data_IF_024805209324
#
_entry.id   IF_024805209324
#
_cell.length_a   1.000
_cell.length_b   1.000
_cell.length_c   1.000
_cell.angle_alpha   90.00
_cell.angle_beta   90.00
_cell.angle_gamma   90.00
#
_symmetry.space_group_name_H-M   'P 1'
#
loop_
_entity.id
_entity.type
_entity.pdbx_description
1 polymer ?
#
# COMPACT_ATOMS: atom_id res chain seq x y z
N UNK A 1 -0.35 -23.59 12.06
CA UNK A 1 -0.97 -23.51 13.64
C UNK A 1 0.18 -21.46 13.02
N UNK A 2 -0.40 -20.55 13.08
CA UNK A 2 1.01 -19.47 13.35
C UNK A 2 1.95 -19.47 14.12
N UNK A 3 3.03 -18.86 13.44
CA UNK A 3 4.65 -18.66 14.44
C UNK A 3 4.48 -18.02 15.46
N UNK A 4 3.57 -17.14 15.71
CA UNK A 4 3.37 -16.30 17.16
C UNK A 4 1.97 -17.03 17.82
N UNK A 5 1.62 -18.26 17.78
CA UNK A 5 0.52 -18.77 18.77
C UNK A 5 1.52 -20.08 19.02
N UNK A 6 2.79 -20.66 18.27
CA UNK A 6 3.40 -21.52 18.38
C UNK A 6 4.19 -21.18 19.23
N UNK A 7 5.33 -20.36 19.04
CA UNK A 7 5.76 -19.44 20.57
C UNK A 7 5.13 -19.30 21.37
N UNK A 8 4.08 -18.82 21.34
CA UNK A 8 3.35 -18.77 22.83
C UNK A 8 3.23 -20.00 23.52
N UNK A 9 2.98 -21.12 23.02
CA UNK A 9 2.50 -22.15 23.89
C UNK A 9 4.26 -22.96 24.08
N UNK A 10 5.39 -22.42 23.49
CA UNK A 10 6.59 -23.00 23.88
C UNK A 10 6.77 -22.22 24.55
N UNK A 11 6.63 -20.55 24.96
CA UNK A 11 7.23 -19.98 26.17
C UNK A 11 6.51 -20.28 27.46
N UNK A 12 5.22 -20.46 27.87
CA UNK A 12 4.09 -20.20 28.85
C UNK A 12 3.56 -22.10 28.89
N UNK A 13 3.91 -23.23 28.04
CA UNK A 13 3.14 -23.91 28.47
C UNK A 13 4.43 -24.95 28.31
N UNK A 14 5.39 -24.71 27.94
CA UNK A 14 6.53 -25.59 27.57
C UNK A 14 7.00 -26.92 26.59
N UNK A 15 5.67 -26.09 25.50
CA UNK A 15 6.29 -27.17 24.31
C UNK A 15 7.48 -27.53 23.68
N UNK A 16 7.65 -28.51 23.35
CA UNK A 16 8.98 -28.58 22.61
C UNK A 16 9.36 -27.84 21.44
N UNK A 17 10.85 -27.54 20.81
CA UNK A 17 11.14 -26.72 19.80
C UNK A 17 10.97 -27.88 18.56
N UNK A 18 10.79 -28.61 18.65
CA UNK A 18 10.79 -30.19 17.69
C UNK A 18 9.06 -29.88 17.40
N UNK A 19 8.05 -29.75 18.75
CA UNK A 19 6.37 -29.82 17.66
C UNK A 19 6.41 -28.08 17.53
N UNK A 20 6.91 -26.79 17.87
CA UNK A 20 6.47 -26.21 17.72
C UNK A 20 7.11 -25.54 16.22
N UNK A 21 8.09 -26.49 15.50
CA UNK A 21 8.66 -26.16 13.87
C UNK A 21 7.71 -27.14 13.08
N UNK A 22 6.91 -28.60 13.58
CA UNK A 22 6.26 -29.27 13.41
C UNK A 22 4.93 -28.66 13.34
N UNK A 23 4.48 -28.39 14.38
CA UNK A 23 2.92 -27.42 14.23
C UNK A 23 3.28 -26.02 13.79
N UNK A 24 4.21 -25.60 13.25
CA UNK A 24 3.87 -24.36 11.97
C UNK A 24 4.72 -25.14 10.44
N UNK A 25 5.23 -25.57 10.49
CA UNK A 25 5.71 -26.44 9.11
C UNK A 25 6.94 -26.25 8.63
N UNK A 26 7.58 -25.26 9.47
CA UNK A 26 9.24 -25.06 9.25
C UNK A 26 9.75 -26.27 9.89
N UNK A 27 11.05 -25.96 8.70
CA UNK A 27 12.23 -26.95 9.22
C UNK A 27 13.60 -26.90 9.44
N UNK A 28 13.03 -25.26 10.17
CA UNK A 28 14.44 -24.18 10.62
C UNK A 28 14.59 -23.00 11.67
N UNK A 29 14.60 -22.94 12.65
CA UNK A 29 14.08 -21.79 13.65
C UNK A 29 14.43 -20.84 13.21
N UNK A 30 15.49 -20.78 11.99
CA UNK A 30 15.63 -19.39 11.26
C UNK A 30 14.45 -19.24 10.51
N UNK A 31 14.16 -19.63 9.43
CA UNK A 31 12.34 -19.71 8.77
C UNK A 31 11.30 -19.43 9.82
N UNK A 32 11.84 -19.92 10.70
CA UNK A 32 10.20 -19.79 11.53
C UNK A 32 10.05 -18.23 12.21
N UNK A 33 11.77 -17.44 12.52
CA UNK A 33 11.79 -16.49 12.98
C UNK A 33 11.69 -15.61 12.08
N UNK A 34 12.26 -15.86 10.92
CA UNK A 34 12.00 -14.54 9.83
C UNK A 34 10.26 -14.21 9.36
N UNK A 35 9.77 -15.55 9.00
CA UNK A 35 8.13 -15.90 9.07
C UNK A 35 7.79 -14.90 10.19
N UNK A 36 8.01 -15.13 10.97
CA UNK A 36 7.45 -14.29 12.48
C UNK A 36 7.52 -12.53 12.09
N UNK A 37 9.05 -12.37 12.33
CA UNK A 37 9.11 -10.91 11.93
C UNK A 37 8.08 -10.39 10.67
N UNK A 38 7.92 -11.34 9.55
CA UNK A 38 7.41 -10.73 8.10
C UNK A 38 5.42 -10.66 9.25
N UNK A 39 5.28 -11.75 9.82
CA UNK A 39 3.97 -11.41 10.19
C UNK A 39 3.56 -10.48 11.04
N UNK A 40 4.77 -10.42 12.07
CA UNK A 40 5.00 -8.93 12.76
C UNK A 40 4.51 -7.24 12.26
N UNK A 41 5.43 -7.29 10.85
CA UNK A 41 5.81 -6.61 10.52
C UNK A 41 4.20 -6.40 9.23
N UNK A 42 3.89 -6.97 8.65
CA UNK A 42 2.44 -7.22 8.01
C UNK A 42 0.88 -6.88 8.97
N UNK A 43 1.13 -7.49 10.40
CA UNK A 43 0.08 -7.19 11.03
C UNK A 43 0.62 -5.45 11.40
N UNK A 44 1.55 -5.05 12.03
CA UNK A 44 1.85 -3.13 11.87
C UNK A 44 0.90 -2.59 11.23
N UNK A 45 1.70 -2.88 9.85
CA UNK A 45 1.31 -2.11 8.41
C UNK A 45 -0.44 -1.83 8.13
N UNK A 46 -1.24 -3.44 8.65
CA UNK A 46 -2.71 -3.98 8.50
C UNK A 46 -3.27 -3.01 9.23
N UNK A 47 -2.39 -2.55 10.84
CA UNK A 47 -3.18 -1.84 11.67
C UNK A 47 -3.07 -0.37 11.32
N UNK A 48 -1.82 0.09 10.83
CA UNK A 48 -1.56 1.23 10.32
C UNK A 48 -2.52 1.70 8.77
N UNK A 49 -2.71 0.70 8.14
CA UNK A 49 -4.20 0.87 7.04
C UNK A 49 -5.52 1.00 7.70
N UNK A 50 -5.47 0.69 8.85
CA UNK A 50 -6.91 0.57 9.60
C UNK A 50 -7.15 1.78 10.03
N UNK A 51 -6.15 2.54 10.68
CA UNK A 51 -5.75 3.54 11.17
C UNK A 51 -6.17 4.97 10.32
N UNK A 52 -6.15 4.96 9.05
CA UNK A 52 -5.87 5.78 8.23
C UNK A 52 -7.09 6.99 7.57
N UNK A 53 -7.04 7.65 7.75
CA UNK A 53 -8.62 8.33 7.65
C UNK A 53 -8.58 8.54 6.48
N UNK A 54 -9.73 8.49 5.40
CA UNK A 54 -9.80 8.79 4.02
C UNK A 54 -8.95 9.50 3.33
N UNK A 55 -8.93 10.97 3.74
CA UNK A 55 -8.24 11.95 3.51
C UNK A 55 -6.41 11.80 3.32
N UNK A 56 -5.62 11.05 4.60
CA UNK A 56 -4.64 10.18 4.23
C UNK A 56 -4.34 9.16 2.94
N UNK A 57 -5.79 8.48 3.27
CA UNK A 57 -5.28 7.46 2.01
C UNK A 57 -5.75 7.93 0.52
N UNK A 58 -6.68 9.23 0.39
CA UNK A 58 -6.36 10.03 -0.77
C UNK A 58 -5.07 10.57 -0.92
N UNK A 59 -4.58 10.88 -0.29
CA UNK A 59 -3.14 11.50 -0.39
C UNK A 59 -2.04 10.78 -0.72
N UNK A 60 -2.20 9.22 -0.35
CA UNK A 60 -0.98 8.04 -0.58
C UNK A 60 -1.33 7.88 -1.87
N UNK A 61 -2.59 7.79 -2.58
CA UNK A 61 -2.77 7.58 -3.80
C UNK A 61 -2.41 8.25 -4.86
N UNK A 62 -2.81 9.30 -4.20
CA UNK A 62 -2.20 10.64 -5.35
C UNK A 62 -0.78 10.85 -5.29
N UNK A 63 0.16 10.89 -4.37
CA UNK A 63 1.25 10.32 -4.79
C UNK A 63 2.04 9.36 -5.09
N UNK A 64 1.19 8.03 -4.81
CA UNK A 64 1.74 6.53 -5.82
C UNK A 64 1.45 7.20 -7.43
N UNK A 65 0.35 8.11 -7.79
CA UNK A 65 -0.13 8.02 -9.23
C UNK A 65 1.20 9.65 -9.63
N UNK A 66 1.57 9.98 -8.61
CA UNK A 66 2.55 10.82 -9.40
C UNK A 66 4.20 10.71 -9.67
N UNK A 67 4.16 9.36 -8.83
CA UNK A 67 5.30 8.42 -9.33
C UNK A 67 4.86 7.66 -10.25
N UNK A 68 3.81 6.97 -10.89
CA UNK A 68 3.57 6.46 -11.92
C UNK A 68 3.92 7.80 -13.30
N UNK A 69 3.58 9.01 -13.14
CA UNK A 69 2.93 9.39 -14.04
C UNK A 69 4.47 10.66 -14.07
N UNK A 70 4.92 10.47 -13.43
CA UNK A 70 6.32 11.41 -13.28
C UNK A 70 7.66 11.57 -12.86
N UNK A 71 7.14 9.67 -12.33
CA UNK A 71 8.57 9.33 -11.59
C UNK A 71 9.77 9.40 -12.15
N UNK A 72 9.81 9.26 -13.61
CA UNK A 72 10.85 8.96 -15.24
C UNK A 72 11.39 10.24 -14.71
N UNK A 73 10.68 11.76 -14.77
CA UNK A 73 11.16 12.85 -14.82
C UNK A 73 11.75 13.07 -13.64
N UNK A 74 11.45 12.97 -12.02
CA UNK A 74 11.57 12.89 -11.14
C UNK A 74 13.21 12.68 -10.86
N UNK A 75 13.06 10.83 -10.99
CA UNK A 75 14.31 10.27 -11.10
C UNK A 75 15.64 11.19 -12.22
N UNK A 76 15.02 11.65 -13.30
CA UNK A 76 16.50 12.36 -14.30
C UNK A 76 16.43 13.84 -13.69
N UNK A 77 15.75 14.39 -13.45
CA UNK A 77 16.05 15.80 -13.37
C UNK A 77 15.88 16.88 -12.03
N UNK A 78 15.55 15.50 -10.62
CA UNK A 78 15.85 16.34 -9.26
C UNK A 78 16.62 15.93 -8.54
N UNK A 79 17.29 16.35 -7.42
CA UNK A 79 18.12 15.56 -6.50
C UNK A 79 17.18 14.99 -5.66
N UNK A 80 17.49 13.50 -5.36
CA UNK A 80 17.13 12.71 -4.78
C UNK A 80 16.44 13.35 -3.05
N UNK A 81 17.40 14.23 -2.73
CA UNK A 81 16.92 15.16 -1.57
C UNK A 81 15.57 15.77 -1.56
N UNK A 82 15.12 16.11 -2.97
CA UNK A 82 14.27 17.05 -2.90
C UNK A 82 12.93 15.87 -3.70
N UNK A 83 12.77 15.13 -3.97
CA UNK A 83 11.94 14.14 -4.31
C UNK A 83 10.82 14.54 -3.48
N UNK A 84 10.61 14.59 -2.76
CA UNK A 84 9.71 14.82 -1.15
C UNK A 84 8.56 16.37 -1.94
N UNK A 85 9.55 17.37 -1.90
CA UNK A 85 9.27 18.86 -2.56
C UNK A 85 8.51 18.99 -3.71
N UNK A 86 9.09 18.05 -4.86
CA UNK A 86 8.91 18.07 -6.03
C UNK A 86 7.51 17.17 -6.48
N UNK A 87 7.36 15.83 -5.27
CA UNK A 87 5.88 14.99 -5.50
C UNK A 87 5.11 16.13 -5.10
N UNK A 88 5.33 16.84 -3.96
CA UNK A 88 4.07 17.69 -3.42
C UNK A 88 3.39 18.60 -4.33
N UNK A 89 4.55 19.35 -4.95
CA UNK A 89 4.42 20.26 -6.19
C UNK A 89 3.74 19.61 -7.30
N UNK A 90 3.49 18.50 -7.66
CA UNK A 90 2.96 17.55 -9.02
C UNK A 90 1.35 17.20 -8.24
N UNK A 91 1.25 17.34 -7.06
CA UNK A 91 0.20 16.15 -6.17
C UNK A 91 -1.05 17.28 -6.80
N UNK A 92 -1.73 18.15 -6.80
CA UNK A 92 -2.35 19.44 -7.34
C UNK A 92 -2.42 18.65 -8.82
N UNK A 93 -1.60 18.62 -9.90
CA UNK A 93 -1.76 18.68 -11.54
C UNK A 93 -2.46 16.87 -11.42
N UNK A 94 -1.89 16.44 -10.67
CA UNK A 94 -2.70 14.74 -10.48
C UNK A 94 -4.17 14.73 -10.06
N UNK A 95 -4.20 15.17 -8.91
CA UNK A 95 -5.99 15.36 -8.36
C UNK A 95 -6.30 15.89 -9.48
N UNK A 96 -6.40 17.30 -10.25
CA UNK A 96 -6.73 17.34 -11.00
C UNK A 96 -7.02 17.03 -12.83
N UNK A 97 -6.17 15.89 -12.90
CA UNK A 97 -5.97 14.97 -14.06
C UNK A 97 -7.06 14.14 -13.61
N UNK A 98 -7.19 13.36 -12.50
CA UNK A 98 -8.27 12.71 -12.22
C UNK A 98 -9.64 13.17 -11.95
N UNK A 99 -9.85 14.18 -11.76
CA UNK A 99 -11.31 14.93 -11.38
C UNK A 99 -11.32 14.83 -13.00
N UNK A 100 -10.83 15.59 -13.74
CA UNK A 100 -11.58 15.55 -15.42
C UNK A 100 -11.71 13.79 -16.10
N UNK A 101 -10.62 13.01 -15.72
CA UNK A 101 -10.97 11.66 -16.04
C UNK A 101 -12.43 11.49 -15.58
N UNK A 102 -12.52 11.59 -14.21
CA UNK A 102 -13.66 10.69 -14.05
C UNK A 102 -15.16 11.89 -14.32
N UNK A 103 -14.76 12.83 -14.33
CA UNK A 103 -16.20 13.42 -15.20
C UNK A 103 -16.37 12.96 -16.48
N UNK A 104 -15.18 13.06 -17.38
CA UNK A 104 -15.50 12.67 -18.52
C UNK A 104 -16.12 11.24 -18.67
N UNK A 105 -15.63 10.45 -17.42
CA UNK A 105 -16.33 9.05 -17.38
C UNK A 105 -17.66 9.15 -17.07
N UNK A 106 -18.46 9.94 -16.58
CA UNK A 106 -19.94 10.25 -15.39
C UNK A 106 -20.19 10.07 -16.96
N UNK A 107 -21.81 9.68 -16.68
CA UNK A 107 -22.71 9.10 -17.59
C UNK A 107 -23.70 10.22 -18.35
N UNK A 108 -23.81 11.49 -16.87
CA UNK A 108 -24.25 13.12 -17.81
C UNK A 108 -23.05 13.98 -19.12
N UNK A 109 -22.06 13.39 -18.80
CA UNK A 109 -20.70 13.78 -19.71
C UNK A 109 -21.41 12.84 -20.68
N UNK A 110 -21.03 11.65 -20.85
CA UNK A 110 -21.39 10.87 -21.97
C UNK A 110 -22.70 11.21 -22.42
N UNK A 111 -23.82 11.31 -21.95
CA UNK A 111 -25.54 12.08 -22.64
C UNK A 111 -25.26 13.52 -22.86
N UNK A 112 -24.57 14.38 -22.46
CA UNK A 112 -24.40 15.50 -22.91
C UNK A 112 -23.62 15.54 -24.73
N UNK A 113 -22.55 14.49 -24.10
CA UNK A 113 -21.93 15.15 -25.49
C UNK A 113 -22.87 13.73 -26.83
N UNK A 114 -23.79 12.55 -26.45
CA UNK A 114 -24.34 12.33 -27.53
C UNK A 114 -25.20 13.55 -27.82
N UNK A 115 -26.26 14.34 -26.91
CA UNK A 115 -26.95 14.81 -27.03
C UNK A 115 -26.63 16.10 -28.23
N UNK A 116 -25.29 16.49 -28.09
CA UNK A 116 -24.90 17.78 -28.97
C UNK A 116 -24.39 17.13 -30.38
N UNK A 117 -24.32 15.67 -31.09
CA UNK A 117 -23.99 15.08 -31.54
C UNK A 117 -25.05 14.60 -32.96
N UNK A 118 -26.48 14.84 -32.25
CA UNK A 118 -27.45 14.97 -32.72
C UNK A 118 -28.19 15.91 -33.35
N UNK A 119 -27.96 17.04 -33.17
CA UNK A 119 -28.27 18.37 -33.60
C UNK A 119 -26.93 19.14 -34.59
#
# INVERSE_FOLDING_TARGET
>A
MSPSVALYFWREKGMSMDKVLSHTGFKRLADLHEELIYDLLAQEWAEDDMRMTPEQREHEELVEATWEEFGDYIREFVPPDEYDQEVERLLPLIKKTRQIIAAGRSKKFRESVKRRQLN
#
